data_IF_838895735039
#
_entry.id   IF_838895735039
#
_cell.length_a   1.000
_cell.length_b   1.000
_cell.length_c   1.000
_cell.angle_alpha   90.00
_cell.angle_beta   90.00
_cell.angle_gamma   90.00
#
_symmetry.space_group_name_H-M   'P 1'
#
loop_
_entity.id
_entity.type
_entity.pdbx_description
1 polymer ?
#
# COMPACT_ATOMS: atom_id res chain seq x y z
N UNK A 1 5.86 -1.04 -37.01
CA UNK A 1 5.86 -2.11 -36.32
C UNK A 1 6.88 -1.90 -35.01
N UNK A 2 6.15 -1.61 -33.84
CA UNK A 2 7.09 -1.53 -32.81
C UNK A 2 5.85 -1.48 -32.16
N UNK A 3 5.78 -2.54 -30.74
CA UNK A 3 4.39 -2.21 -29.89
C UNK A 3 4.94 -1.20 -28.41
N UNK A 4 4.19 -0.19 -28.51
CA UNK A 4 4.54 0.23 -27.42
C UNK A 4 4.11 -0.22 -26.08
N UNK A 5 5.46 -0.86 -25.49
CA UNK A 5 5.41 -1.30 -24.15
C UNK A 5 4.80 -0.34 -23.28
N UNK A 6 3.68 0.18 -22.58
CA UNK A 6 3.03 0.32 -21.72
C UNK A 6 3.39 -0.26 -20.78
N UNK A 7 3.92 -0.49 -19.67
CA UNK A 7 4.47 -1.72 -18.67
C UNK A 7 2.60 -1.31 -17.86
N UNK A 8 2.42 -2.67 -17.52
CA UNK A 8 1.15 -2.63 -17.08
C UNK A 8 1.22 -1.80 -15.22
N UNK A 9 0.35 -1.20 -15.21
CA UNK A 9 -0.34 -0.49 -14.01
C UNK A 9 1.02 0.39 -13.85
N UNK A 10 1.19 1.73 -13.44
CA UNK A 10 1.81 2.54 -12.98
C UNK A 10 1.70 2.82 -11.13
N UNK A 11 1.96 1.64 -10.55
CA UNK A 11 1.93 1.31 -9.09
C UNK A 11 2.99 1.94 -8.47
N UNK A 12 2.97 2.11 -7.53
CA UNK A 12 4.32 2.29 -6.81
C UNK A 12 3.90 1.01 -5.44
N UNK A 13 5.21 0.37 -5.19
CA UNK A 13 5.07 -0.59 -3.69
C UNK A 13 5.87 0.20 -2.21
N UNK A 14 4.93 0.74 -1.48
CA UNK A 14 5.27 1.20 0.06
C UNK A 14 5.07 -0.12 0.88
N UNK A 15 6.13 0.04 2.01
CA UNK A 15 6.51 -1.11 2.90
C UNK A 15 5.94 -0.53 4.28
N UNK A 16 4.96 -1.36 4.77
CA UNK A 16 4.26 0.00 5.75
C UNK A 16 4.53 -1.28 7.10
N UNK A 17 4.97 -0.31 7.96
CA UNK A 17 5.54 -0.90 9.43
C UNK A 17 4.63 -0.71 10.25
N UNK A 18 4.14 -1.79 10.99
CA UNK A 18 3.13 -1.45 12.09
C UNK A 18 3.95 -1.98 13.77
N UNK A 19 3.63 -0.97 14.07
CA UNK A 19 4.37 -0.88 15.82
C UNK A 19 3.61 -0.77 17.33
N UNK A 20 4.05 -1.80 17.90
CA UNK A 20 2.92 -2.09 19.39
C UNK A 20 1.20 -2.61 19.03
N UNK A 21 1.01 -1.32 19.67
CA UNK A 21 -0.72 -2.01 19.16
C UNK A 21 -1.47 -2.17 17.88
N UNK A 22 -0.58 -1.61 16.86
CA UNK A 22 -0.93 -1.52 15.21
C UNK A 22 -1.18 -2.70 14.80
N UNK A 23 0.55 -3.59 15.88
CA UNK A 23 0.76 -4.82 14.83
C UNK A 23 0.08 -6.03 15.50
N UNK A 24 -0.49 -5.67 16.57
CA UNK A 24 -1.38 -6.49 17.21
C UNK A 24 -2.74 -6.36 16.52
N UNK A 25 -3.08 -5.30 16.38
CA UNK A 25 -4.64 -5.17 15.59
C UNK A 25 -4.37 -5.89 14.16
N UNK A 26 -3.37 -5.23 13.43
CA UNK A 26 -3.01 -5.87 11.87
C UNK A 26 -2.81 -7.13 11.91
N UNK A 27 -2.64 -8.02 12.93
CA UNK A 27 -1.61 -9.44 13.37
C UNK A 27 -0.27 -9.42 12.18
N UNK A 28 0.36 -8.09 11.94
CA UNK A 28 1.24 -8.44 11.00
C UNK A 28 2.35 -7.28 11.55
N UNK A 29 3.20 -7.81 11.10
CA UNK A 29 4.48 -6.87 11.52
C UNK A 29 4.76 -5.40 10.28
N UNK A 30 4.77 -6.10 8.90
CA UNK A 30 5.14 -5.24 7.90
C UNK A 30 4.29 -6.01 6.82
N UNK A 31 3.70 -5.22 5.83
CA UNK A 31 2.86 -5.65 4.61
C UNK A 31 3.53 -4.54 3.36
N UNK A 32 3.29 -4.84 2.18
CA UNK A 32 3.99 -4.28 1.03
C UNK A 32 2.82 -3.75 0.50
N UNK A 33 2.25 -2.44 0.20
CA UNK A 33 1.24 -2.17 -0.65
C UNK A 33 1.25 -1.47 -1.91
N UNK A 34 0.78 -2.23 -2.71
CA UNK A 34 1.01 -1.35 -4.38
C UNK A 34 -0.33 -0.65 -4.49
N UNK A 35 -0.07 1.04 -4.23
CA UNK A 35 -0.84 2.06 -4.55
C UNK A 35 -0.38 2.91 -5.82
N UNK A 36 -1.45 3.50 -6.34
CA UNK A 36 -0.91 4.69 -7.82
C UNK A 36 0.34 5.22 -7.23
N UNK A 37 1.05 5.63 -8.44
CA UNK A 37 2.35 6.44 -8.70
C UNK A 37 2.47 7.64 -7.55
N UNK A 38 1.10 8.25 -7.39
CA UNK A 38 0.86 9.07 -6.78
C UNK A 38 -0.29 9.17 -5.66
N UNK A 39 0.08 8.61 -4.72
CA UNK A 39 -0.48 8.83 -3.30
C UNK A 39 -0.37 9.83 -2.77
N UNK A 40 -1.02 10.47 -1.96
CA UNK A 40 -1.16 11.31 -0.54
C UNK A 40 -1.32 10.22 0.57
N UNK A 41 -0.63 11.08 1.96
CA UNK A 41 -0.40 9.93 2.63
C UNK A 41 -1.94 9.68 3.41
N UNK A 42 -3.18 10.70 3.42
CA UNK A 42 -4.10 10.04 3.69
C UNK A 42 -4.70 9.22 2.99
N UNK A 43 -4.62 9.05 1.67
CA UNK A 43 -5.02 8.01 1.21
C UNK A 43 -4.67 6.83 1.38
N UNK A 44 -3.41 6.50 1.30
CA UNK A 44 -2.98 5.55 2.10
C UNK A 44 -3.12 4.54 3.19
N UNK A 45 -3.27 6.08 4.09
CA UNK A 45 -4.29 5.65 5.61
C UNK A 45 -5.71 5.05 5.36
N UNK A 46 -6.06 5.69 4.80
CA UNK A 46 -7.41 5.25 4.33
C UNK A 46 -7.60 3.75 3.65
N UNK A 47 -6.79 3.57 2.74
CA UNK A 47 -6.36 1.91 2.41
C UNK A 47 -5.60 1.03 3.50
N UNK A 48 -4.94 1.61 4.68
CA UNK A 48 -4.58 0.75 5.78
C UNK A 48 -5.62 0.63 6.46
N UNK A 49 -6.34 1.31 6.83
CA UNK A 49 -7.47 1.35 7.77
C UNK A 49 -8.74 0.86 7.25
N UNK A 50 -9.10 0.60 6.20
CA UNK A 50 -9.99 -0.56 5.12
C UNK A 50 -9.18 -2.09 5.04
N UNK A 51 -8.47 -2.36 5.13
CA UNK A 51 -7.79 -3.47 4.95
C UNK A 51 -7.65 -4.61 6.86
N UNK A 52 -7.33 -3.35 7.64
CA UNK A 52 -7.11 -3.50 9.37
C UNK A 52 -8.05 -2.90 9.84
N UNK A 53 -9.26 -3.00 9.73
CA UNK A 53 -10.01 -2.22 10.50
C UNK A 53 -9.98 -2.32 12.28
N UNK A 54 -9.76 -1.53 12.87
CA UNK A 54 -9.40 -1.59 14.30
C UNK A 54 -10.65 -1.43 15.44
#
# INVERSE_FOLDING_TARGET
MMPLYIPLTWHSTVEVLYFAKSAEIAGIRSETISVPQEIKALQLWNEIEARHPG
#
